data_IF_014699152470
#
_entry.id   IF_014699152470
#
_cell.length_a   1.000
_cell.length_b   1.000
_cell.length_c   1.000
_cell.angle_alpha   90.00
_cell.angle_beta   90.00
_cell.angle_gamma   90.00
#
_symmetry.space_group_name_H-M   'P 1'
#
loop_
_entity.id
_entity.type
_entity.pdbx_description
1 polymer ?
#
# COMPACT_ATOMS: atom_id res chain seq x y z
N UNK A 1 14.60 -25.41 6.77
CA UNK A 1 13.21 -24.34 6.91
C UNK A 1 14.21 -24.15 8.55
N UNK A 2 13.99 -22.63 8.46
CA UNK A 2 14.67 -21.87 9.28
C UNK A 2 13.55 -22.72 10.95
N UNK A 3 13.96 -22.77 11.99
CA UNK A 3 14.04 -23.35 13.31
C UNK A 3 12.53 -22.25 13.73
N UNK A 4 11.16 -23.02 13.82
CA UNK A 4 10.03 -22.17 14.54
C UNK A 4 9.00 -21.92 12.89
N UNK A 5 9.52 -21.87 12.16
CA UNK A 5 8.49 -21.74 10.96
C UNK A 5 7.56 -22.63 10.65
N UNK A 6 6.08 -22.78 10.94
CA UNK A 6 5.09 -23.49 10.56
C UNK A 6 4.45 -22.33 8.84
N UNK A 7 4.40 -23.86 8.12
CA UNK A 7 3.58 -23.18 6.76
C UNK A 7 2.27 -24.08 6.97
N UNK A 8 1.25 -23.44 6.77
CA UNK A 8 0.26 -24.02 6.32
C UNK A 8 -0.92 -23.77 5.02
N UNK A 9 -0.57 -24.42 4.30
CA UNK A 9 -1.30 -24.10 3.07
C UNK A 9 -3.20 -24.20 3.55
N UNK A 10 -3.99 -23.22 3.10
CA UNK A 10 -5.06 -23.43 2.93
C UNK A 10 -6.19 -23.10 1.58
N UNK A 11 -7.40 -23.87 1.36
CA UNK A 11 -7.49 -23.50 0.59
C UNK A 11 -9.45 -22.53 0.76
N UNK A 12 -9.40 -21.39 -0.29
CA UNK A 12 -9.65 -20.36 0.10
C UNK A 12 -11.07 -20.21 -0.64
N UNK A 13 -11.05 -21.03 -1.59
CA UNK A 13 -12.11 -20.65 -2.09
C UNK A 13 -13.77 -20.34 -1.90
N UNK A 14 -14.02 -20.81 -0.80
CA UNK A 14 -15.29 -20.85 -0.22
C UNK A 14 -14.98 -19.74 1.06
N UNK A 15 -14.17 -18.98 0.92
CA UNK A 15 -14.14 -17.31 1.99
C UNK A 15 -14.57 -16.33 1.11
N UNK A 16 -15.44 -16.62 0.47
CA UNK A 16 -15.69 -15.32 -0.17
C UNK A 16 -17.28 -15.16 0.43
N UNK A 17 -17.03 -14.00 0.68
CA UNK A 17 -19.03 -13.47 1.40
C UNK A 17 -19.84 -13.66 0.10
N UNK A 18 -21.18 -13.67 0.80
CA UNK A 18 -22.30 -13.83 -0.35
C UNK A 18 -22.38 -12.31 -0.77
N UNK A 19 -22.30 -11.95 -2.19
CA UNK A 19 -22.41 -10.82 -2.61
C UNK A 19 -21.03 -9.92 -2.96
N UNK A 20 -19.99 -10.39 -2.32
CA UNK A 20 -18.46 -10.00 -2.97
C UNK A 20 -18.14 -10.35 -4.10
N UNK A 21 -18.08 -8.57 -4.48
CA UNK A 21 -17.66 -8.64 -6.40
C UNK A 21 -15.93 -9.16 -6.35
N UNK A 22 -15.73 -10.68 -7.30
CA UNK A 22 -14.43 -11.28 -7.38
C UNK A 22 -14.05 -10.94 -8.45
N UNK A 23 -14.81 -9.77 -9.70
CA UNK A 23 -13.95 -9.75 -10.87
C UNK A 23 -12.80 -9.11 -11.27
N UNK A 24 -12.50 -8.26 -10.33
CA UNK A 24 -11.12 -7.65 -10.61
C UNK A 24 -9.64 -8.20 -9.24
N UNK A 25 -10.07 -8.38 -8.58
CA UNK A 25 -9.24 -8.85 -7.51
C UNK A 25 -9.52 -10.77 -6.86
N UNK A 26 -9.96 -11.41 -7.40
CA UNK A 26 -9.94 -13.10 -7.31
C UNK A 26 -10.93 -13.24 -6.16
N UNK A 27 -10.90 -14.22 -5.50
CA UNK A 27 -11.78 -14.79 -4.24
C UNK A 27 -10.73 -14.55 -3.34
N UNK A 28 -9.42 -15.18 -3.22
CA UNK A 28 -8.45 -15.08 -2.57
C UNK A 28 -8.40 -13.82 -1.49
N UNK A 29 -8.78 -11.96 -2.16
CA UNK A 29 -8.67 -11.18 -1.79
C UNK A 29 -9.71 -10.95 -0.28
N UNK A 30 -10.57 -11.82 -0.37
CA UNK A 30 -11.82 -12.15 1.03
C UNK A 30 -11.08 -12.82 2.01
N UNK A 31 -10.04 -13.75 1.63
CA UNK A 31 -9.78 -14.91 2.72
C UNK A 31 -9.44 -13.87 4.13
N UNK A 32 -8.66 -12.59 3.80
CA UNK A 32 -8.13 -11.52 4.91
C UNK A 32 -9.42 -11.30 6.12
N UNK A 33 -10.71 -11.44 5.37
CA UNK A 33 -11.79 -11.17 6.63
C UNK A 33 -11.91 -12.40 7.34
N UNK A 34 -11.67 -13.55 7.30
CA UNK A 34 -11.76 -14.81 7.78
C UNK A 34 -10.29 -15.29 8.61
N UNK A 35 -9.40 -14.11 8.59
CA UNK A 35 -8.10 -14.34 9.35
C UNK A 35 -7.92 -15.27 10.69
N UNK A 36 -8.86 -14.23 11.39
CA UNK A 36 -8.88 -14.76 12.93
C UNK A 36 -9.48 -16.23 13.12
N UNK A 37 -10.61 -16.31 12.35
CA UNK A 37 -11.02 -17.89 12.50
C UNK A 37 -9.99 -18.92 11.46
N UNK A 38 -9.33 -18.58 10.76
CA UNK A 38 -7.98 -19.27 9.94
C UNK A 38 -6.99 -19.75 11.14
N UNK A 39 -6.77 -18.94 11.59
CA UNK A 39 -5.27 -18.97 12.62
C UNK A 39 -5.88 -19.66 13.80
N UNK A 40 -6.79 -19.99 14.33
CA UNK A 40 -7.50 -20.63 15.66
C UNK A 40 -7.13 -19.81 16.61
N UNK A 41 -8.19 -19.74 17.85
CA UNK A 41 -8.67 -19.71 18.74
C UNK A 41 -7.04 -19.32 19.67
N UNK A 42 -6.09 -19.76 19.38
CA UNK A 42 -4.91 -19.48 20.43
C UNK A 42 -3.89 -18.49 19.87
N UNK A 43 -4.62 -17.81 18.83
CA UNK A 43 -3.67 -16.49 17.78
C UNK A 43 -4.34 -15.27 18.22
N UNK A 44 -3.74 -14.76 18.74
CA UNK A 44 -3.77 -13.31 19.68
C UNK A 44 -4.39 -12.10 18.30
N UNK A 45 -3.05 -11.82 17.95
CA UNK A 45 -2.50 -10.53 16.95
C UNK A 45 -1.79 -11.68 15.56
N UNK A 46 -2.35 -10.85 14.22
CA UNK A 46 -2.10 -11.20 12.87
C UNK A 46 -1.53 -9.76 12.09
N UNK A 47 0.08 -10.42 11.52
CA UNK A 47 0.16 -9.30 10.65
C UNK A 47 0.21 -9.77 9.57
N UNK A 48 -0.86 -9.57 8.17
CA UNK A 48 -1.07 -9.75 7.21
C UNK A 48 -0.49 -8.62 6.58
N UNK A 49 -0.18 -9.56 5.34
CA UNK A 49 1.00 -8.57 4.39
C UNK A 49 0.16 -8.75 2.79
N UNK A 50 -0.15 -8.43 1.94
CA UNK A 50 -0.20 -8.52 0.34
C UNK A 50 0.96 -9.57 0.16
N UNK A 51 0.75 -10.48 -1.04
CA UNK A 51 1.44 -11.17 -1.83
C UNK A 51 2.65 -10.31 -2.50
N UNK A 52 2.55 -9.47 -2.92
CA UNK A 52 2.80 -8.03 -3.29
C UNK A 52 3.79 -6.96 -2.49
N UNK A 53 3.86 -7.30 -1.35
CA UNK A 53 4.60 -6.51 -0.49
C UNK A 53 5.95 -7.40 -0.25
N UNK A 54 6.93 -6.72 -0.69
CA UNK A 54 8.43 -7.06 0.15
C UNK A 54 8.90 -6.61 1.21
N UNK A 55 8.97 -7.37 2.50
CA UNK A 55 9.51 -7.17 3.52
C UNK A 55 10.93 -7.06 3.30
N UNK A 56 11.48 -5.43 3.74
CA UNK A 56 13.02 -5.24 4.05
C UNK A 56 13.63 -5.32 5.01
N UNK A 57 12.71 -5.43 6.25
CA UNK A 57 12.65 -5.53 7.56
C UNK A 57 11.86 -6.40 8.06
N UNK A 58 12.36 -6.97 9.15
CA UNK A 58 11.30 -7.81 9.92
C UNK A 58 10.06 -6.79 10.59
N UNK A 59 9.04 -7.75 10.27
CA UNK A 59 7.82 -6.77 10.69
C UNK A 59 7.18 -6.62 12.20
N UNK A 60 8.32 -7.92 13.05
CA UNK A 60 8.20 -8.47 14.34
C UNK A 60 7.47 -7.06 15.31
N UNK A 61 8.60 -6.11 15.57
CA UNK A 61 8.06 -5.20 16.28
C UNK A 61 6.40 -4.60 16.35
N UNK A 62 5.81 -4.55 15.33
CA UNK A 62 4.10 -4.61 15.22
C UNK A 62 3.50 -5.48 16.50
N UNK A 63 3.97 -6.49 16.55
CA UNK A 63 3.32 -7.60 17.45
C UNK A 63 3.23 -7.04 19.00
N UNK A 64 4.13 -5.96 19.32
CA UNK A 64 3.95 -5.33 20.74
C UNK A 64 3.25 -4.11 20.49
N UNK A 65 2.40 -3.64 19.48
CA UNK A 65 1.63 -2.39 19.42
C UNK A 65 0.67 -2.63 20.15
N UNK A 66 0.19 -1.31 20.93
CA UNK A 66 -0.80 -1.48 21.55
C UNK A 66 -2.07 -0.48 20.50
N UNK A 67 -2.75 -1.19 20.26
CA UNK A 67 -3.74 -0.45 19.28
C UNK A 67 -4.95 0.26 20.02
N UNK A 68 -4.76 0.77 21.14
CA UNK A 68 -5.95 1.43 21.88
C UNK A 68 -7.17 1.14 21.54
N UNK A 69 -7.69 0.04 21.57
CA UNK A 69 -8.62 -0.42 21.42
C UNK A 69 -9.45 -0.48 20.11
N UNK A 70 -8.66 -0.53 18.95
CA UNK A 70 -8.71 -0.94 17.53
C UNK A 70 -8.96 -2.20 17.30
N UNK A 71 -9.85 -2.62 16.36
CA UNK A 71 -9.10 -4.23 15.63
C UNK A 71 -8.25 -4.10 14.66
N UNK A 72 -8.11 -3.28 14.34
CA UNK A 72 -6.83 -3.05 13.38
C UNK A 72 -5.79 -1.64 13.17
N UNK A 73 -4.90 -2.02 12.77
CA UNK A 73 -3.98 -1.08 12.74
C UNK A 73 -3.10 -1.17 10.96
N UNK A 74 -3.10 -0.17 10.86
CA UNK A 74 -2.86 -0.22 8.86
C UNK A 74 -2.40 1.27 8.46
N UNK A 75 -1.80 1.58 7.52
CA UNK A 75 -1.97 2.78 6.58
C UNK A 75 -2.29 3.36 5.98
N UNK A 76 -2.80 5.07 5.70
CA UNK A 76 -3.44 5.39 5.14
C UNK A 76 -3.38 5.14 3.18
N UNK A 77 -4.23 4.88 2.42
CA UNK A 77 -4.17 4.51 1.40
C UNK A 77 -3.21 5.83 0.72
N UNK A 78 -2.39 5.58 -0.61
CA UNK A 78 -1.50 6.82 -1.35
C UNK A 78 -2.35 7.43 -2.31
N UNK A 79 -3.70 6.75 -2.70
CA UNK A 79 -4.53 7.06 -3.25
C UNK A 79 -5.33 8.20 -2.69
N UNK A 80 -4.92 8.78 -1.04
CA UNK A 80 -5.37 10.09 -0.89
C UNK A 80 -4.89 11.11 -1.58
N UNK A 81 -3.53 10.79 -1.83
CA UNK A 81 -2.30 11.79 -2.81
C UNK A 81 -2.88 12.10 -3.98
N UNK A 82 -3.43 10.88 -4.73
CA UNK A 82 -3.48 10.99 -6.09
C UNK A 82 -4.46 11.61 -6.62
N UNK A 83 -5.46 11.40 -5.75
CA UNK A 83 -6.96 11.84 -5.77
C UNK A 83 -7.51 13.58 -6.08
N UNK A 84 -6.32 14.11 -5.71
CA UNK A 84 -6.55 15.60 -5.27
C UNK A 84 -6.35 16.42 -6.66
N UNK A 85 -5.93 15.55 -7.87
CA UNK A 85 -5.69 16.23 -9.24
C UNK A 85 -6.31 16.05 -10.39
N UNK A 86 -7.81 15.11 -10.11
CA UNK A 86 -8.64 15.37 -11.44
C UNK A 86 -9.39 15.36 -10.69
N UNK A 87 -10.34 16.36 -11.25
CA UNK A 87 -12.07 16.61 -10.77
C UNK A 87 -12.74 15.57 -10.69
N UNK A 88 -13.16 14.93 -11.89
CA UNK A 88 -13.59 13.34 -12.24
C UNK A 88 -13.38 12.67 -11.83
N UNK A 89 -12.31 12.20 -11.12
CA UNK A 89 -11.73 10.75 -10.44
C UNK A 89 -12.06 11.49 -8.97
N UNK A 90 -11.74 12.58 -8.27
CA UNK A 90 -12.62 13.13 -7.06
C UNK A 90 -13.71 13.16 -6.96
N UNK A 91 -14.30 13.79 -7.75
CA UNK A 91 -15.99 13.16 -7.69
C UNK A 91 -16.25 11.60 -7.61
N UNK A 92 -15.81 10.88 -8.39
CA UNK A 92 -15.66 9.52 -8.06
C UNK A 92 -15.98 8.63 -7.18
N UNK A 93 -14.65 9.39 -6.04
CA UNK A 93 -13.91 9.12 -4.96
C UNK A 93 -15.10 9.65 -4.11
N UNK A 94 -15.63 11.13 -4.11
CA UNK A 94 -16.20 11.34 -3.11
C UNK A 94 -17.55 10.41 -3.15
N UNK A 95 -18.40 10.31 -4.14
CA UNK A 95 -19.39 9.56 -4.13
C UNK A 95 -19.61 8.00 -3.55
N UNK A 96 -18.16 7.61 -3.63
CA UNK A 96 -17.81 6.42 -3.30
C UNK A 96 -17.49 5.98 -1.70
N UNK A 97 -16.81 7.38 -1.25
CA UNK A 97 -16.64 7.58 0.37
C UNK A 97 -18.10 7.61 0.70
N UNK A 98 -18.92 8.80 0.38
CA UNK A 98 -20.39 8.72 0.89
C UNK A 98 -20.94 7.43 1.29
N UNK A 99 -21.18 6.88 -0.17
CA UNK A 99 -21.49 5.06 -0.48
C UNK A 99 -21.23 4.29 1.20
N UNK A 100 -19.95 4.32 1.25
CA UNK A 100 -19.18 3.69 2.36
C UNK A 100 -19.31 4.55 3.66
N UNK A 101 -19.74 5.43 3.95
CA UNK A 101 -19.88 6.11 5.16
C UNK A 101 -18.42 6.68 5.54
N UNK A 102 -17.79 6.99 4.38
CA UNK A 102 -16.14 7.67 5.22
C UNK A 102 -16.14 9.07 4.57
N UNK A 103 -15.41 9.81 5.69
CA UNK A 103 -15.70 11.10 6.03
C UNK A 103 -15.09 11.95 4.66
N UNK A 104 -13.55 11.44 5.07
CA UNK A 104 -12.77 11.99 3.39
C UNK A 104 -11.95 10.68 3.39
N UNK A 105 -10.76 10.73 2.51
CA UNK A 105 -10.02 9.69 1.88
C UNK A 105 -8.83 9.72 2.73
N UNK A 106 -8.60 10.75 3.43
CA UNK A 106 -7.62 10.68 4.54
C UNK A 106 -7.59 9.89 5.50
N UNK A 107 -9.17 9.11 5.88
CA UNK A 107 -9.68 8.46 6.61
C UNK A 107 -9.26 6.73 6.23
N UNK A 108 -9.18 6.84 4.56
CA UNK A 108 -9.38 5.85 4.21
C UNK A 108 -7.82 4.89 4.06
N UNK A 109 -7.51 3.63 4.58
CA UNK A 109 -6.84 2.69 4.64
C UNK A 109 -6.61 1.90 3.66
N UNK A 110 -4.91 1.22 3.04
CA UNK A 110 -4.62 0.27 2.70
C UNK A 110 -4.94 -0.88 2.92
N UNK A 111 -5.29 -2.10 2.45
CA UNK A 111 -5.68 -3.39 3.09
C UNK A 111 -4.28 -4.61 2.86
N UNK A 112 -3.13 -3.91 2.19
CA UNK A 112 -2.31 -4.34 2.03
C UNK A 112 -1.23 -5.01 2.94
N UNK A 113 -1.60 -4.23 4.06
CA UNK A 113 -0.62 -4.34 5.34
C UNK A 113 -1.61 -4.26 6.55
N UNK A 114 -1.99 -4.88 7.07
CA UNK A 114 -2.99 -5.28 8.70
C UNK A 114 -2.06 -5.55 9.80
N UNK A 115 -1.81 -4.76 11.03
CA UNK A 115 -1.59 -5.30 12.34
C UNK A 115 -3.26 -5.67 12.45
N UNK A 116 -3.77 -6.93 13.05
CA UNK A 116 -5.29 -7.70 13.34
C UNK A 116 -5.06 -7.69 14.32
N UNK A 117 -6.02 -7.50 15.34
CA UNK A 117 -6.66 -8.07 17.22
C UNK A 117 -7.49 -9.50 16.55
N UNK A 118 -7.02 -10.21 16.59
CA UNK A 118 -8.10 -11.48 16.37
C UNK A 118 -8.67 -12.34 17.33
N UNK A 119 -7.90 -11.69 18.67
CA UNK A 119 -9.09 -11.77 20.01
C UNK A 119 -10.72 -11.08 19.86
N UNK A 120 -10.16 -9.78 19.50
CA UNK A 120 -11.08 -8.90 18.94
C UNK A 120 -12.00 -9.06 17.98
N UNK A 121 -11.59 -9.67 16.70
CA UNK A 121 -12.59 -9.71 15.59
C UNK A 121 -13.58 -10.98 15.85
N UNK A 122 -12.47 -12.02 16.33
CA UNK A 122 -13.56 -13.11 17.23
C UNK A 122 -14.57 -12.86 18.04
N UNK A 123 -14.50 -12.25 19.27
CA UNK A 123 -15.35 -11.39 20.34
C UNK A 123 -16.27 -10.60 19.53
N UNK A 124 -15.72 -9.83 18.93
CA UNK A 124 -16.98 -8.92 18.63
C UNK A 124 -17.97 -8.73 16.96
N UNK A 125 -17.49 -10.34 16.58
CA UNK A 125 -18.13 -11.16 15.70
C UNK A 125 -17.66 -10.35 14.05
N UNK A 126 -16.72 -9.81 13.70
CA UNK A 126 -16.44 -9.01 13.02
C UNK A 126 -16.68 -9.62 11.58
N UNK A 127 -16.14 -10.95 11.60
CA UNK A 127 -16.42 -11.39 10.13
C UNK A 127 -17.82 -12.18 9.48
N UNK A 128 -18.59 -11.73 10.63
CA UNK A 128 -20.32 -12.02 10.16
C UNK A 128 -20.70 -10.03 10.01
N UNK A 129 -20.24 -9.13 10.58
CA UNK A 129 -20.20 -7.67 10.51
C UNK A 129 -19.55 -7.36 8.86
N UNK A 130 -18.68 -7.94 8.12
CA UNK A 130 -18.14 -7.60 7.01
C UNK A 130 -18.34 -8.48 5.98
N UNK A 131 -19.36 -9.35 6.57
CA UNK A 131 -20.34 -10.37 5.07
C UNK A 131 -21.48 -9.33 5.50
N UNK A 132 -22.28 -9.40 6.09
CA UNK A 132 -23.09 -8.22 5.98
C UNK A 132 -22.81 -6.49 5.03
N UNK A 133 -21.76 -6.27 4.92
CA UNK A 133 -21.28 -5.21 4.11
C UNK A 133 -21.33 -5.70 2.83
N UNK A 134 -20.35 -6.85 2.79
CA UNK A 134 -20.07 -7.19 1.92
C UNK A 134 -21.86 -7.25 0.99
N UNK A 135 -22.71 -7.89 1.53
CA UNK A 135 -23.92 -8.41 0.41
C UNK A 135 -24.32 -6.82 0.58
N UNK A 136 -24.77 -5.86 1.50
CA UNK A 136 -25.53 -4.16 1.40
C UNK A 136 -25.07 -4.11 0.38
N UNK A 137 -23.67 -3.44 -0.02
CA UNK A 137 -22.87 -3.04 -0.92
C UNK A 137 -22.47 -3.64 -2.73
N UNK A 138 -22.46 -4.78 -2.58
CA UNK A 138 -22.09 -5.80 -3.62
C UNK A 138 -21.23 -5.67 -4.60
N UNK A 139 -21.59 -5.40 -5.72
CA UNK A 139 -21.04 -4.65 -6.67
C UNK A 139 -20.36 -3.19 -7.00
N UNK A 140 -21.32 -2.20 -6.15
CA UNK A 140 -20.47 -1.15 -5.42
C UNK A 140 -19.43 -1.42 -4.97
N UNK A 141 -18.66 -2.30 -3.96
CA UNK A 141 -17.39 -2.48 -3.97
C UNK A 141 -16.16 -2.53 -4.89
N UNK A 142 -16.24 -1.43 -5.33
CA UNK A 142 -14.95 -1.07 -6.20
C UNK A 142 -13.49 -1.77 -6.37
N UNK A 143 -12.78 -1.73 -4.41
CA UNK A 143 -11.72 -2.26 -3.92
C UNK A 143 -12.34 -3.32 -3.08
N UNK A 144 -13.17 -3.98 -3.14
CA UNK A 144 -13.88 -5.43 -2.39
C UNK A 144 -13.36 -5.60 -1.24
N UNK A 145 -12.40 -6.33 -0.76
CA UNK A 145 -12.69 -6.58 0.82
C UNK A 145 -11.94 -5.18 1.38
N UNK A 146 -11.15 -4.17 1.01
CA UNK A 146 -10.69 -2.79 1.39
C UNK A 146 -11.73 -2.10 1.48
N UNK A 147 -12.67 -2.16 0.72
CA UNK A 147 -14.28 -1.25 1.21
C UNK A 147 -14.72 -1.86 2.53
N UNK A 148 -14.98 -3.13 2.39
CA UNK A 148 -15.45 -3.73 3.74
C UNK A 148 -14.46 -3.29 4.89
N UNK A 149 -13.64 -3.33 4.53
CA UNK A 149 -12.88 -2.93 6.13
C UNK A 149 -13.21 -1.53 6.26
N UNK A 150 -12.75 -0.35 5.07
CA UNK A 150 -12.68 0.44 5.52
C UNK A 150 -14.16 1.38 6.05
N UNK A 151 -14.99 0.32 5.68
CA UNK A 151 -16.21 1.28 5.84
C UNK A 151 -16.77 0.68 7.45
N UNK A 152 -16.07 -0.74 7.98
CA UNK A 152 -16.13 -1.18 9.29
C UNK A 152 -15.65 0.03 10.24
N UNK A 153 -14.57 -0.12 9.74
CA UNK A 153 -13.91 0.63 10.70
C UNK A 153 -13.29 2.22 10.60
N UNK A 154 -14.68 2.90 9.83
CA UNK A 154 -14.29 4.23 9.82
C UNK A 154 -14.07 4.95 11.36
N UNK A 155 -13.61 5.50 11.60
CA UNK A 155 -12.92 6.42 12.68
C UNK A 155 -12.46 5.17 13.61
N UNK A 156 -12.29 4.19 13.59
CA UNK A 156 -11.90 3.34 14.89
C UNK A 156 -10.93 1.96 14.17
N UNK A 157 -9.76 2.44 13.60
CA UNK A 157 -8.61 2.09 13.26
C UNK A 157 -7.44 2.94 13.88
N UNK A 158 -6.39 2.18 14.07
CA UNK A 158 -5.22 2.61 14.53
C UNK A 158 -3.97 3.16 13.61
N UNK A 159 -3.49 4.10 13.54
CA UNK A 159 -2.69 4.30 12.06
C UNK A 159 -1.65 3.95 12.28
N UNK A 160 -0.63 3.34 11.36
CA UNK A 160 0.70 3.07 11.44
C UNK A 160 1.61 4.01 10.10
N UNK A 161 2.72 4.28 10.34
CA UNK A 161 3.49 5.56 9.46
C UNK A 161 4.06 4.23 8.38
N UNK A 162 3.93 5.50 7.57
CA UNK A 162 3.94 5.01 5.74
C UNK A 162 5.38 4.10 5.79
N UNK A 163 5.74 3.62 6.77
CA UNK A 163 7.03 2.86 7.31
C UNK A 163 6.28 1.22 7.17
N UNK A 164 5.42 1.00 7.24
CA UNK A 164 4.94 -0.20 7.47
C UNK A 164 3.72 -0.62 6.46
N UNK A 165 3.51 0.32 5.10
CA UNK A 165 3.13 0.02 4.12
C UNK A 165 3.11 1.16 3.09
N UNK A 166 4.53 1.03 2.77
CA UNK A 166 5.40 1.80 1.42
C UNK A 166 5.27 1.87 0.37
N UNK A 167 3.74 2.07 -0.23
CA UNK A 167 3.20 2.02 -1.39
C UNK A 167 4.21 2.73 -2.40
N UNK A 168 3.96 2.23 -3.50
CA UNK A 168 4.64 2.66 -4.68
C UNK A 168 4.85 3.61 -5.40
N UNK A 169 3.44 4.49 -5.15
CA UNK A 169 3.37 6.08 -5.94
C UNK A 169 4.78 6.76 -4.82
N UNK A 170 5.10 6.38 -3.93
CA UNK A 170 6.36 7.27 -3.04
C UNK A 170 7.26 6.94 -3.37
N UNK A 171 7.88 5.82 -4.21
CA UNK A 171 9.01 5.12 -4.32
C UNK A 171 9.87 6.07 -5.36
N UNK A 172 11.10 6.21 -5.18
CA UNK A 172 12.08 6.90 -6.03
C UNK A 172 11.64 8.58 -6.14
N UNK A 173 10.97 9.16 -5.05
CA UNK A 173 11.34 10.40 -4.86
C UNK A 173 11.99 10.82 -4.11
N UNK A 174 12.63 9.94 -2.81
CA UNK A 174 13.00 9.92 -1.82
C UNK A 174 12.81 9.66 -0.51
N UNK A 175 11.67 9.38 0.10
CA UNK A 175 10.70 9.28 1.18
C UNK A 175 11.09 7.84 2.13
N UNK A 176 11.51 7.06 0.52
CA UNK A 176 12.33 5.79 1.37
C UNK A 176 13.96 6.01 1.78
N UNK A 177 14.39 7.10 1.96
CA UNK A 177 15.82 7.68 2.57
C UNK A 177 15.14 8.30 3.76
N UNK A 178 14.54 8.82 3.73
CA UNK A 178 13.57 9.74 5.30
C UNK A 178 12.91 8.33 6.27
N UNK A 179 12.08 7.81 5.77
CA UNK A 179 11.35 6.54 6.37
C UNK A 179 12.18 5.06 6.61
N UNK A 180 12.99 4.89 6.46
CA UNK A 180 13.50 3.33 6.12
C UNK A 180 12.69 2.46 5.79
N UNK A 181 11.60 2.25 4.41
CA UNK A 181 11.02 1.53 5.04
C UNK A 181 11.04 -0.35 5.17
N UNK A 182 9.97 -0.41 5.89
CA UNK A 182 9.82 -1.92 6.38
C UNK A 182 9.22 -2.69 5.30
N UNK A 183 8.37 -1.94 5.11
CA UNK A 183 7.53 -3.46 4.07
C UNK A 183 7.00 -2.38 2.81
N UNK A 184 7.60 -3.23 1.58
CA UNK A 184 7.37 -2.25 0.22
C UNK A 184 6.39 -2.99 -0.61
N UNK A 185 5.13 -2.06 -0.29
CA UNK A 185 3.93 -2.27 -1.60
C UNK A 185 3.92 -2.23 -2.98
N UNK A 186 3.81 -3.28 -3.58
CA UNK A 186 3.63 -2.61 -4.69
C UNK A 186 2.18 -3.03 -6.12
N UNK A 187 1.57 -2.30 -5.09
CA UNK A 187 0.11 -2.61 -4.79
C UNK A 187 -0.20 -2.19 -7.10
N UNK A 188 0.48 -1.23 -7.09
CA UNK A 188 0.22 -0.80 -8.65
C UNK A 188 0.39 -1.77 -9.92
N UNK A 189 0.47 -1.37 -11.29
CA UNK A 189 0.47 -2.37 -12.27
C UNK A 189 1.76 -1.12 -13.35
N UNK A 190 2.98 -1.46 -13.97
CA UNK A 190 3.48 -3.10 -13.73
C UNK A 190 3.98 -3.55 -12.45
N UNK A 191 3.16 -4.47 -11.90
CA UNK A 191 4.00 -5.15 -10.71
C UNK A 191 5.72 -5.67 -11.48
N UNK A 192 6.33 -5.12 -10.23
CA UNK A 192 7.78 -5.60 -10.45
C UNK A 192 8.58 -6.59 -11.13
N UNK A 193 7.74 -7.88 -10.69
CA UNK A 193 8.01 -9.56 -11.95
C UNK A 193 7.62 -9.06 -13.01
N UNK A 194 6.96 -8.72 -13.49
CA UNK A 194 6.53 -8.00 -14.97
C UNK A 194 7.65 -7.33 -15.62
N UNK A 195 8.56 -6.70 -15.01
CA UNK A 195 9.67 -5.96 -15.43
C UNK A 195 10.92 -6.19 -15.84
N UNK A 196 11.60 -5.74 -17.19
CA UNK A 196 12.45 -6.09 -17.47
C UNK A 196 14.03 -6.22 -16.33
N UNK A 197 14.74 -7.02 -16.56
CA UNK A 197 16.11 -7.65 -15.73
C UNK A 197 16.22 -6.27 -14.79
N UNK A 198 17.25 -5.42 -15.62
CA UNK A 198 17.44 -3.99 -15.65
C UNK A 198 16.86 -3.00 -14.65
N UNK A 199 15.25 -3.06 -14.63
CA UNK A 199 14.62 -1.79 -14.08
C UNK A 199 13.79 -3.41 -12.46
N UNK A 200 14.19 -4.55 -12.94
CA UNK A 200 13.84 -5.30 -11.44
C UNK A 200 15.22 -5.09 -10.30
N UNK A 201 16.56 -5.12 -10.57
CA UNK A 201 17.71 -5.07 -10.14
C UNK A 201 18.32 -3.72 -9.75
N UNK A 202 17.11 -2.65 -9.94
CA UNK A 202 17.67 -1.04 -9.78
C UNK A 202 16.91 0.17 -9.51
N UNK A 203 17.04 0.47 -8.54
CA UNK A 203 15.54 1.47 -8.01
C UNK A 203 14.96 1.08 -7.29
N UNK A 204 13.21 1.39 -7.58
CA UNK A 204 12.86 1.02 -6.09
C UNK A 204 12.25 -0.58 -5.99
N UNK A 205 12.23 -1.59 -7.41
CA UNK A 205 12.36 -2.70 -6.96
C UNK A 205 13.71 -3.61 -6.78
N UNK A 206 14.65 -3.13 -6.52
CA UNK A 206 15.86 -3.33 -6.17
C UNK A 206 16.00 -4.58 -4.88
N UNK A 207 15.10 -4.40 -3.57
CA UNK A 207 14.97 -4.81 -2.80
C UNK A 207 14.67 -6.40 -2.88
N UNK A 208 13.52 -6.37 -3.73
CA UNK A 208 12.33 -7.86 -3.89
C UNK A 208 13.78 -8.69 -4.94
N UNK A 209 14.21 -7.91 -5.89
CA UNK A 209 15.64 -8.93 -6.74
C UNK A 209 16.26 -9.31 -5.56
N UNK A 210 16.61 -8.74 -4.48
CA UNK A 210 17.84 -9.16 -3.65
C UNK A 210 16.85 -10.29 -2.84
N UNK A 211 15.53 -10.14 -2.63
CA UNK A 211 14.83 -11.11 -1.85
C UNK A 211 14.64 -12.59 -2.43
N UNK A 212 14.24 -12.26 -3.82
CA UNK A 212 14.53 -13.13 -4.41
C UNK A 212 15.85 -14.32 -5.02
N UNK A 213 16.90 -13.58 -5.00
CA UNK A 213 18.16 -13.91 -5.19
C UNK A 213 18.63 -15.08 -3.49
N UNK A 214 18.40 -14.24 -2.36
CA UNK A 214 18.37 -15.26 -1.35
C UNK A 214 17.40 -16.10 -1.13
N UNK A 215 16.69 -16.05 -1.59
CA UNK A 215 15.82 -17.62 -0.81
C UNK A 215 16.25 -18.81 -1.87
N UNK A 216 17.15 -18.50 -2.56
CA UNK A 216 17.62 -19.81 -3.63
C UNK A 216 16.25 -20.50 -3.86
N UNK A 217 15.74 -20.44 -4.88
CA UNK A 217 14.58 -20.80 -5.14
C UNK A 217 14.74 -21.34 -6.36
N UNK A 218 14.15 -23.06 -6.55
CA UNK A 218 14.81 -23.40 -8.12
C UNK A 218 14.38 -22.67 -9.18
N UNK A 219 12.74 -21.96 -9.29
CA UNK A 219 12.63 -21.13 -10.07
C UNK A 219 13.00 -20.07 -9.96
N UNK A 220 14.28 -19.44 -10.73
CA UNK A 220 14.94 -17.95 -10.29
C UNK A 220 14.40 -17.01 -10.58
N UNK A 221 15.03 -15.74 -10.23
CA UNK A 221 14.56 -14.89 -11.26
C UNK A 221 14.61 -14.67 -12.48
N UNK A 222 15.56 -16.01 -13.11
CA UNK A 222 15.73 -16.06 -14.82
C UNK A 222 14.49 -16.80 -14.91
N UNK A 223 14.02 -17.72 -14.64
CA UNK A 223 12.36 -18.14 -14.50
C UNK A 223 11.69 -17.74 -14.23
N UNK A 224 11.55 -16.72 -13.73
CA UNK A 224 10.30 -15.65 -13.55
C UNK A 224 10.39 -14.56 -14.81
N UNK A 225 11.89 -14.07 -15.30
CA UNK A 225 11.73 -13.62 -16.63
C UNK A 225 11.66 -14.19 -17.82
N UNK A 226 11.89 -15.52 -17.77
CA UNK A 226 11.38 -16.65 -18.64
C UNK A 226 10.11 -16.85 -19.07
N UNK A 227 9.03 -17.18 -18.07
CA UNK A 227 7.73 -17.11 -18.02
C UNK A 227 7.03 -15.90 -18.45
N UNK A 228 8.23 -14.88 -18.27
CA UNK A 228 7.12 -13.03 -18.39
C UNK A 228 7.49 -12.72 -19.76
N UNK A 229 9.21 -13.33 -20.59
CA UNK A 229 9.27 -13.50 -21.78
C UNK A 229 8.16 -13.75 -22.89
N UNK A 230 7.16 -14.47 -22.15
CA UNK A 230 6.40 -14.72 -22.87
C UNK A 230 4.95 -14.08 -22.69
N UNK A 231 4.80 -13.82 -21.64
CA UNK A 231 3.99 -13.34 -20.71
C UNK A 231 3.56 -12.30 -20.68
N UNK A 232 4.60 -10.99 -21.00
CA UNK A 232 4.74 -9.37 -20.45
C UNK A 232 3.58 -9.01 -21.80
N UNK A 233 2.75 -7.58 -21.36
CA UNK A 233 2.03 -7.47 -22.41
C UNK A 233 2.13 -6.56 -23.40
N UNK A 234 1.50 -7.18 -24.53
CA UNK A 234 2.03 -6.15 -25.72
C UNK A 234 2.56 -4.79 -25.84
N UNK A 235 1.81 -4.63 -24.51
CA UNK A 235 1.82 -2.82 -24.10
C UNK A 235 2.90 -2.56 -23.67
N UNK A 236 3.37 -3.78 -22.27
CA UNK A 236 4.67 -3.52 -21.77
C UNK A 236 6.02 -3.41 -22.31
N UNK A 237 6.47 -4.77 -22.93
CA UNK A 237 7.46 -4.73 -24.36
C UNK A 237 7.46 -3.82 -25.18
N UNK A 238 6.54 -3.03 -25.71
CA UNK A 238 6.44 -2.31 -26.35
C UNK A 238 6.69 -0.45 -25.57
N UNK A 239 6.55 -0.49 -24.39
CA UNK A 239 6.78 0.73 -23.44
C UNK A 239 8.01 0.75 -22.88
N UNK A 240 8.64 -0.81 -23.14
CA UNK A 240 9.90 -0.80 -22.67
C UNK A 240 10.94 -0.62 -23.93
N UNK A 241 10.81 -1.27 -25.13
CA UNK A 241 11.39 -1.38 -26.09
C UNK A 241 11.13 0.49 -26.57
N UNK A 242 9.96 1.05 -26.51
CA UNK A 242 10.22 2.59 -26.76
C UNK A 242 10.75 3.78 -25.74
N UNK A 243 11.33 3.10 -24.49
CA UNK A 243 11.60 3.96 -23.87
C UNK A 243 13.28 3.47 -23.92
N UNK A 244 13.98 2.28 -24.49
CA UNK A 244 15.36 2.45 -24.90
C UNK A 244 15.90 3.09 -26.52
N UNK A 245 14.69 2.91 -27.33
CA UNK A 245 14.79 3.06 -28.73
C UNK A 245 14.87 4.85 -28.49
N UNK A 246 13.84 5.49 -27.82
CA UNK A 246 13.45 6.63 -27.91
C UNK A 246 13.64 7.51 -26.48
N UNK A 247 14.17 6.73 -25.45
CA UNK A 247 14.52 7.70 -24.38
C UNK A 247 15.28 8.73 -24.73
N UNK A 248 16.09 9.04 -25.47
CA UNK A 248 16.68 10.06 -26.07
C UNK A 248 15.98 11.17 -26.78
N UNK A 249 14.74 10.85 -27.38
CA UNK A 249 13.43 12.28 -27.76
C UNK A 249 12.99 12.89 -26.90
N UNK A 250 12.93 14.53 -27.27
CA UNK A 250 11.79 15.33 -26.54
C UNK A 250 11.16 14.90 -26.21
N UNK A 251 10.49 14.44 -27.22
CA UNK A 251 8.71 13.72 -26.50
C UNK A 251 8.58 13.01 -25.25
N UNK A 252 9.55 11.87 -25.13
CA UNK A 252 9.75 11.15 -24.14
C UNK A 252 10.19 11.99 -22.44
N UNK A 253 10.81 12.80 -22.79
CA UNK A 253 11.76 12.93 -21.53
C UNK A 253 10.75 13.97 -21.10
N UNK A 254 9.93 14.85 -21.94
CA UNK A 254 8.60 15.85 -21.92
C UNK A 254 7.85 14.80 -20.80
N UNK A 255 7.40 13.63 -21.54
CA UNK A 255 6.28 12.97 -20.11
C UNK A 255 7.04 12.22 -19.01
N UNK A 256 8.41 11.53 -19.65
CA UNK A 256 8.76 11.66 -17.97
C UNK A 256 9.20 12.61 -17.41
N UNK A 257 9.45 13.79 -17.27
CA UNK A 257 9.49 15.03 -16.62
C UNK A 257 8.32 15.28 -15.81
N UNK A 258 6.77 15.23 -16.69
CA UNK A 258 5.73 15.60 -16.26
C UNK A 258 5.35 14.54 -15.03
N UNK A 259 5.50 13.44 -15.75
CA UNK A 259 5.26 12.32 -14.50
C UNK A 259 5.95 12.30 -12.84
N UNK A 260 7.19 12.72 -13.28
CA UNK A 260 8.42 12.90 -12.34
C UNK A 260 7.62 13.95 -11.37
N UNK A 261 7.45 15.67 -11.99
CA UNK A 261 6.78 16.66 -11.46
C UNK A 261 5.46 15.95 -10.72
N UNK A 262 4.46 14.94 -11.04
CA UNK A 262 3.60 14.59 -10.88
C UNK A 262 4.00 14.16 -9.47
N UNK A 263 4.16 12.94 -9.72
CA UNK A 263 5.11 12.53 -8.24
C UNK A 263 5.36 12.90 -7.35
N UNK A 264 6.34 14.27 -7.33
CA UNK A 264 6.75 15.24 -6.47
C UNK A 264 5.61 16.00 -5.76
N UNK A 265 5.09 16.22 -6.59
CA UNK A 265 3.61 17.50 -5.98
C UNK A 265 3.09 16.27 -4.80
N UNK A 266 2.39 15.11 -5.24
CA UNK A 266 1.88 14.41 -4.15
C UNK A 266 2.79 13.84 -3.46
N UNK A 267 4.07 13.92 -3.57
CA UNK A 267 5.04 13.52 -2.55
C UNK A 267 5.19 14.70 -1.57
N UNK A 268 5.19 16.19 -2.27
CA UNK A 268 4.95 17.27 -0.81
C UNK A 268 3.77 17.42 -0.48
N UNK A 269 2.36 17.15 -0.93
CA UNK A 269 1.63 16.51 0.32
C UNK A 269 1.50 15.82 0.80
N UNK A 270 2.33 14.67 1.00
CA UNK A 270 2.05 13.42 1.68
C UNK A 270 3.27 13.63 3.01
N UNK A 271 4.38 14.61 2.23
CA UNK A 271 5.22 14.88 3.46
C UNK A 271 4.77 16.00 4.17
N UNK A 272 3.50 17.05 3.64
CA UNK A 272 3.54 18.63 4.79
C UNK A 272 1.69 17.11 5.78
N UNK A 273 0.79 16.32 5.09
CA UNK A 273 0.09 15.72 5.83
C UNK A 273 1.23 14.92 7.20
N UNK A 274 2.27 13.97 6.47
CA UNK A 274 2.58 13.63 7.76
C UNK A 274 3.82 14.44 8.79
N UNK A 275 3.48 15.42 8.27
CA UNK A 275 4.24 16.43 9.59
C UNK A 275 2.93 17.12 10.55
N UNK A 276 1.95 16.87 9.50
CA UNK A 276 0.77 17.29 10.57
C UNK A 276 0.19 15.87 11.14
N UNK A 277 -0.05 14.94 10.69
CA UNK A 277 -0.14 13.62 11.58
C UNK A 277 0.60 13.42 12.79
N UNK A 278 1.76 13.79 12.76
CA UNK A 278 3.30 13.44 13.56
C UNK A 278 2.49 14.56 15.02
N UNK A 279 2.41 15.45 14.51
CA UNK A 279 2.57 16.55 15.11
C UNK A 279 1.09 16.01 15.68
N UNK A 280 0.05 15.82 15.47
CA UNK A 280 -1.01 15.06 16.14
C UNK A 280 -1.36 13.65 16.88
N UNK A 281 0.32 13.49 16.97
CA UNK A 281 0.30 12.12 17.07
C UNK A 281 -0.23 10.86 16.78
N UNK A 282 -0.67 11.13 15.27
CA UNK A 282 -1.71 9.69 14.65
C UNK A 282 -0.87 8.45 14.69
N UNK A 283 0.07 8.41 14.55
CA UNK A 283 1.31 7.25 14.19
C UNK A 283 1.24 6.35 15.27
N UNK A 284 0.63 5.52 15.74
CA UNK A 284 0.65 4.37 17.03
C UNK A 284 1.98 4.27 16.88
N UNK A 285 2.59 3.81 15.59
CA UNK A 285 4.15 2.87 15.93
C UNK A 285 5.38 4.36 16.50
N UNK A 286 4.82 5.58 16.16
CA UNK A 286 6.15 6.92 16.18
C UNK A 286 5.71 7.11 17.98
N UNK A 287 4.67 6.90 18.10
CA UNK A 287 4.26 7.19 19.74
C UNK A 287 4.50 6.42 20.90
N UNK A 288 4.51 4.88 20.22
CA UNK A 288 5.23 3.63 20.96
C UNK A 288 6.67 3.75 21.12
N UNK A 289 7.42 3.96 20.06
CA UNK A 289 8.69 4.20 19.95
C UNK A 289 9.52 3.11 19.14
N UNK A 290 8.35 2.05 18.23
CA UNK A 290 8.69 1.48 17.26
C UNK A 290 8.94 1.85 16.31
N UNK A 291 8.76 3.38 15.27
CA UNK A 291 9.71 4.09 14.76
C UNK A 291 9.95 4.90 15.37
N UNK A 292 11.13 5.29 13.95
CA UNK A 292 11.51 6.84 14.17
C UNK A 292 11.21 7.67 12.59
N UNK A 293 10.78 8.89 13.00
CA UNK A 293 10.68 9.91 11.68
C UNK A 293 11.03 10.93 11.81
N UNK A 294 12.53 11.17 10.82
CA UNK A 294 13.27 12.24 11.19
C UNK A 294 12.64 13.88 10.22
N UNK A 295 12.01 14.57 11.58
CA UNK A 295 11.47 15.30 10.70
C UNK A 295 12.03 16.84 10.15
N UNK A 296 12.96 16.91 10.14
CA UNK A 296 14.09 17.87 9.67
C UNK A 296 14.35 17.01 8.22
N UNK A 297 14.85 15.67 7.79
CA UNK A 297 14.99 14.98 6.90
C UNK A 297 13.59 15.58 5.98
N UNK A 298 12.30 15.12 6.59
CA UNK A 298 11.21 15.37 5.72
C UNK A 298 10.84 16.83 4.78
N UNK A 299 11.64 17.88 5.78
CA UNK A 299 11.67 18.83 5.74
C UNK A 299 12.61 19.22 4.25
N UNK A 300 14.45 19.23 4.56
CA UNK A 300 15.11 18.67 3.42
C UNK A 300 14.80 18.43 2.39
N UNK A 301 13.89 17.54 2.62
CA UNK A 301 13.19 16.70 1.13
C UNK A 301 12.18 17.40 0.49
N UNK A 302 11.28 17.92 1.28
CA UNK A 302 10.08 18.67 0.80
C UNK A 302 10.28 20.25 0.20
N UNK A 303 11.76 20.68 0.33
CA UNK A 303 12.53 22.01 -0.12
C UNK A 303 13.13 21.55 -1.23
N UNK A 304 13.79 20.12 -1.10
CA UNK A 304 14.41 20.16 -2.56
C UNK A 304 13.14 19.81 -3.81
N UNK A 305 12.18 19.29 -3.28
CA UNK A 305 11.38 18.75 -4.25
C UNK A 305 10.88 20.30 -4.48
N UNK A 306 10.65 21.09 -4.18
CA UNK A 306 10.01 22.40 -4.51
C UNK A 306 10.88 23.12 -5.51
N UNK A 307 12.55 22.86 -4.93
CA UNK A 307 13.41 23.77 -6.02
C UNK A 307 13.33 23.14 -7.28
N UNK A 308 13.30 22.09 -7.45
CA UNK A 308 13.17 20.77 -8.95
C UNK A 308 11.82 21.32 -9.41
N UNK A 309 11.04 21.42 -8.45
CA UNK A 309 9.58 21.99 -9.41
C UNK A 309 9.71 23.44 -10.35
N UNK A 310 9.96 24.17 -9.60
CA UNK A 310 10.12 25.88 -9.79
C UNK A 310 8.41 26.44 -9.92
N UNK A 311 8.09 26.99 -11.04
CA UNK A 311 7.11 27.23 -11.10
C UNK A 311 5.34 26.31 -10.95
N UNK A 312 6.06 25.23 -11.35
CA UNK A 312 5.10 24.03 -10.72
C UNK A 312 4.79 23.42 -9.74
N UNK A 313 5.33 24.45 -8.87
CA UNK A 313 5.51 23.96 -7.36
C UNK A 313 4.00 24.40 -6.72
N UNK A 314 3.49 23.52 -5.77
CA UNK A 314 1.76 23.95 -5.34
C UNK A 314 2.53 24.88 -3.91
N UNK A 315 0.92 25.37 -4.18
CA UNK A 315 1.00 26.89 -3.17
C UNK A 315 1.40 26.29 -1.56
N UNK A 316 1.70 26.91 -1.08
CA UNK A 316 1.98 26.86 1.07
C UNK A 316 0.70 25.94 1.11
N UNK A 317 0.68 25.32 1.99
CA UNK A 317 -0.60 25.23 2.57
C UNK A 317 -1.07 25.96 3.32
N UNK A 318 -2.37 26.36 3.07
CA UNK A 318 -2.96 27.28 3.46
C UNK A 318 -3.18 27.26 4.98
N UNK A 319 -2.94 28.72 6.01
CA UNK A 319 -2.54 28.38 7.11
C UNK A 319 -4.10 27.89 7.73
N UNK A 320 -4.48 26.67 8.20
CA UNK A 320 -5.62 26.83 8.77
C UNK A 320 -5.50 27.36 10.53
N UNK A 321 -6.13 28.81 10.21
CA UNK A 321 -6.62 29.49 11.33
C UNK A 321 -6.99 29.04 12.54
#
# INVERSE_FOLDING_TARGET
MPRGLHIRLLDIDELVPAGGPTQLYGSATYSRLHLPQIAGEGCKRIVYVDYDVAPVTSPAPLFSLDLGGSGVAAVTDSIAERTLRVAAESAAWGDRLQLLGIASIDSYFNAGCLLIDAERWRRDGLTAAFAEIAGRFGKSLINCDQDILNSHFHGKWAALSPRWNFQEPSLGVGLEDVLSPALLHYYGSPKPWTLPDADLKRGPCAPLAGIYAAAGWPDTLADVLALHSRKASRRERLRARRRRLFGFLPRYRKEARQRWQERAIDMIRLIRRMRHDIAASRYIDVEQGISRIDQEALLRLERRLLSKLGPAAPPPAASTG
#
